data_IF_014772205156
#
_entry.id   IF_014772205156
#
_cell.length_a   1.000
_cell.length_b   1.000
_cell.length_c   1.000
_cell.angle_alpha   90.00
_cell.angle_beta   90.00
_cell.angle_gamma   90.00
#
_symmetry.space_group_name_H-M   'P 1'
#
loop_
_entity.id
_entity.type
_entity.pdbx_description
1 polymer ?
#
# COMPACT_ATOMS: atom_id res chain seq x y z
N UNK A 1 -36.83 10.50 11.36
CA UNK A 1 -34.81 10.89 11.83
C UNK A 1 -34.37 11.13 10.37
N UNK A 2 -33.33 12.05 9.87
CA UNK A 2 -32.17 12.24 8.50
C UNK A 2 -31.22 11.45 9.52
N UNK A 3 -30.80 10.58 9.08
CA UNK A 3 -29.10 10.30 9.29
C UNK A 3 -28.37 11.18 8.22
N UNK A 4 -27.44 11.01 9.46
CA UNK A 4 -26.19 11.98 8.26
C UNK A 4 -25.34 11.26 7.45
N UNK A 5 -25.53 12.35 6.37
CA UNK A 5 -25.21 12.02 4.84
C UNK A 5 -24.01 12.80 4.79
N UNK A 6 -22.48 12.53 4.56
CA UNK A 6 -21.54 13.53 4.33
C UNK A 6 -21.71 14.34 2.95
N UNK A 7 -20.88 15.69 2.30
CA UNK A 7 -21.34 16.12 1.17
C UNK A 7 -19.42 16.23 1.28
N UNK A 8 -19.49 16.67 -0.20
CA UNK A 8 -18.20 16.80 -0.66
C UNK A 8 -17.43 17.40 0.38
N UNK A 9 -18.11 18.70 0.51
CA UNK A 9 -17.80 19.79 1.40
C UNK A 9 -17.22 19.08 2.56
N UNK A 10 -17.95 19.10 3.50
CA UNK A 10 -17.35 18.51 4.76
C UNK A 10 -15.95 17.19 4.91
N UNK A 11 -15.45 16.86 3.79
CA UNK A 11 -14.64 15.46 3.79
C UNK A 11 -13.19 16.81 3.47
N UNK A 12 -12.16 16.77 4.80
CA UNK A 12 -11.18 17.51 4.78
C UNK A 12 -10.33 15.88 4.92
N UNK A 13 -9.11 16.24 3.75
CA UNK A 13 -8.19 15.08 3.61
C UNK A 13 -6.67 15.69 4.32
N UNK A 14 -6.02 14.53 4.70
CA UNK A 14 -4.66 15.38 5.26
C UNK A 14 -3.98 14.29 4.38
N UNK A 15 -2.51 14.30 4.19
CA UNK A 15 -1.26 13.48 3.91
C UNK A 15 -0.60 13.11 5.12
N UNK A 16 -0.66 11.50 5.24
CA UNK A 16 0.18 10.72 5.74
C UNK A 16 1.44 10.31 5.18
N UNK A 17 2.51 10.14 5.88
CA UNK A 17 3.68 9.43 5.49
C UNK A 17 4.12 8.38 6.55
N UNK A 18 4.21 7.03 5.63
CA UNK A 18 4.60 5.64 6.33
C UNK A 18 5.85 5.13 6.05
N UNK A 19 6.61 5.05 6.87
CA UNK A 19 7.89 4.51 6.58
C UNK A 19 7.46 2.58 6.73
N UNK A 20 8.24 2.22 5.56
CA UNK A 20 7.55 0.95 4.93
C UNK A 20 8.65 0.27 5.33
N UNK A 21 10.55 0.63 6.10
CA UNK A 21 10.88 -0.43 6.73
C UNK A 21 11.21 -1.35 7.43
N UNK A 22 11.42 -2.66 7.19
CA UNK A 22 11.16 -3.62 8.10
C UNK A 22 9.49 -4.31 8.46
N UNK A 23 8.93 -3.80 8.19
CA UNK A 23 7.24 -3.64 7.79
C UNK A 23 6.55 -4.87 6.82
N UNK A 24 5.88 -5.83 7.57
CA UNK A 24 5.61 -6.93 6.66
C UNK A 24 4.57 -5.81 5.25
N UNK A 25 4.87 -6.38 4.34
CA UNK A 25 3.68 -6.10 2.94
C UNK A 25 2.39 -6.06 3.40
N UNK A 26 1.90 -6.97 3.76
CA UNK A 26 0.41 -7.81 3.55
C UNK A 26 -0.21 -6.57 4.77
N UNK A 27 0.55 -6.01 6.21
CA UNK A 27 0.10 -5.22 7.24
C UNK A 27 0.17 -4.26 6.58
N UNK A 28 1.59 -3.69 6.00
CA UNK A 28 1.46 -2.10 4.79
C UNK A 28 0.58 -1.95 4.48
N UNK A 29 -0.20 -3.03 3.51
CA UNK A 29 -0.87 -2.82 2.35
C UNK A 29 -2.40 -2.74 3.19
N UNK A 30 -3.09 -3.68 4.37
CA UNK A 30 -3.88 -3.20 4.94
C UNK A 30 -4.52 -1.70 5.61
N UNK A 31 -3.51 -1.31 6.44
CA UNK A 31 -3.38 -0.15 7.14
C UNK A 31 -3.41 1.19 6.36
N UNK A 32 -2.36 1.08 4.92
CA UNK A 32 -2.50 2.04 3.63
C UNK A 32 -3.99 1.86 3.14
N UNK A 33 -4.62 0.62 2.97
CA UNK A 33 -6.14 0.72 2.31
C UNK A 33 -6.98 1.47 3.47
N UNK A 34 -6.96 1.23 4.66
CA UNK A 34 -7.44 1.54 5.72
C UNK A 34 -7.99 3.08 5.66
N UNK A 35 -6.61 4.05 5.10
CA UNK A 35 -6.33 5.19 5.39
C UNK A 35 -6.96 5.37 4.19
N UNK A 36 -6.70 5.12 2.99
CA UNK A 36 -7.13 5.61 1.48
C UNK A 36 -8.49 5.95 1.31
N UNK A 37 -9.39 4.51 1.84
CA UNK A 37 -10.71 4.31 1.70
C UNK A 37 -11.47 5.35 3.09
N UNK A 38 -10.90 5.96 3.70
CA UNK A 38 -11.20 6.65 5.40
C UNK A 38 -11.99 6.04 6.25
N UNK A 39 -11.89 4.67 6.09
CA UNK A 39 -12.52 3.75 7.69
C UNK A 39 -12.14 3.93 8.97
N UNK A 40 -10.87 5.30 9.07
CA UNK A 40 -10.71 5.63 10.36
C UNK A 40 -11.27 7.13 10.85
N UNK A 41 -11.86 7.62 9.86
CA UNK A 41 -12.77 8.67 9.97
C UNK A 41 -13.82 8.55 10.62
N UNK A 42 -14.97 8.50 11.31
CA UNK A 42 -16.41 9.19 12.15
C UNK A 42 -17.23 9.25 10.60
N UNK A 43 -16.66 10.29 9.75
CA UNK A 43 -17.89 10.53 8.40
C UNK A 43 -17.58 9.26 7.30
N UNK A 44 -16.90 8.24 7.29
CA UNK A 44 -16.74 7.11 6.50
C UNK A 44 -18.17 7.13 5.76
N UNK A 45 -18.43 6.92 4.59
CA UNK A 45 -19.39 6.81 3.98
C UNK A 45 -18.93 5.89 2.54
N UNK A 46 -19.93 4.93 2.22
CA UNK A 46 -19.04 4.05 1.33
C UNK A 46 -19.02 4.17 0.10
N UNK A 47 -20.36 5.39 -0.86
CA UNK A 47 -20.16 5.95 -1.92
C UNK A 47 -19.49 7.17 -1.95
N UNK A 48 -18.61 7.22 -1.33
CA UNK A 48 -17.86 8.99 -1.31
C UNK A 48 -16.53 8.41 -0.98
N UNK A 49 -15.62 9.31 -1.84
CA UNK A 49 -13.88 9.16 -1.08
C UNK A 49 -13.37 10.04 0.10
N UNK A 50 -13.83 9.88 1.26
CA UNK A 50 -13.51 10.13 2.19
C UNK A 50 -12.05 9.97 3.00
N UNK A 51 -11.15 9.52 2.61
CA UNK A 51 -9.97 9.03 2.26
C UNK A 51 -8.64 9.97 2.47
N UNK A 52 -7.83 9.66 3.10
CA UNK A 52 -6.29 10.66 2.84
C UNK A 52 -5.56 10.49 1.75
N UNK A 53 -4.60 11.14 1.80
CA UNK A 53 -3.11 11.10 1.02
C UNK A 53 -2.48 9.95 1.69
N UNK A 54 -1.45 9.01 0.95
CA UNK A 54 -0.69 8.31 1.61
C UNK A 54 0.61 7.99 0.93
N UNK A 55 1.44 8.86 1.63
CA UNK A 55 3.21 8.52 1.25
C UNK A 55 3.59 7.09 2.09
N UNK A 56 4.03 6.25 0.69
CA UNK A 56 5.21 5.09 1.35
C UNK A 56 6.54 5.24 1.21
N UNK A 57 7.47 5.65 1.68
CA UNK A 57 9.10 5.53 1.93
C UNK A 57 9.57 4.69 2.30
N UNK A 58 10.59 4.26 1.80
CA UNK A 58 11.35 2.71 1.70
C UNK A 58 11.01 1.36 1.64
N UNK A 59 10.14 1.78 0.64
CA UNK A 59 9.20 0.20 -0.34
C UNK A 59 10.66 -0.42 -0.56
N UNK A 60 11.88 -0.14 -0.76
CA UNK A 60 12.83 -1.15 -1.31
C UNK A 60 13.13 -2.16 0.20
N UNK A 61 12.74 -1.16 1.28
CA UNK A 61 13.24 -2.52 2.82
C UNK A 61 11.73 -2.53 3.47
N UNK A 62 11.01 -3.20 2.43
CA UNK A 62 9.31 -4.07 3.00
C UNK A 62 9.85 -5.19 3.47
N UNK A 63 9.61 -6.04 4.53
CA UNK A 63 9.60 -7.28 4.62
C UNK A 63 8.35 -8.26 3.85
N UNK A 64 9.16 -9.46 3.55
CA UNK A 64 8.40 -10.51 3.10
C UNK A 64 8.42 -11.56 3.81
N UNK A 65 7.40 -12.47 4.61
CA UNK A 65 7.56 -13.57 5.68
C UNK A 65 7.59 -14.44 5.18
N UNK A 66 8.34 -15.28 5.41
CA UNK A 66 8.62 -17.25 4.78
C UNK A 66 9.45 -17.18 3.60
N UNK A 67 8.78 -17.95 2.46
CA UNK A 67 9.67 -18.46 1.25
C UNK A 67 9.66 -17.35 0.13
N UNK A 68 8.23 -16.24 0.41
CA UNK A 68 7.73 -15.58 -0.29
C UNK A 68 8.16 -14.57 -1.76
N UNK A 69 9.51 -14.44 -0.88
CA UNK A 69 10.27 -14.05 -1.92
C UNK A 69 11.00 -14.56 -3.16
N UNK A 70 10.79 -15.94 -2.67
CA UNK A 70 11.25 -17.11 -4.38
C UNK A 70 9.90 -17.61 -5.10
N UNK A 71 9.14 -17.69 -3.94
CA UNK A 71 7.83 -18.69 -4.27
C UNK A 71 6.41 -17.71 -4.57
N UNK A 72 6.27 -16.78 -4.46
CA UNK A 72 5.15 -15.92 -4.29
C UNK A 72 5.73 -15.02 -6.23
N UNK A 73 4.47 -15.13 -7.03
CA UNK A 73 4.27 -14.78 -8.24
C UNK A 73 3.39 -14.11 -8.32
N UNK A 74 3.97 -12.63 -9.10
CA UNK A 74 2.60 -11.86 -9.67
C UNK A 74 2.44 -12.09 -11.17
N UNK A 75 1.48 -12.54 -11.43
CA UNK A 75 1.42 -12.90 -12.61
C UNK A 75 0.35 -11.79 -13.99
N UNK A 76 0.47 -11.48 -14.79
CA UNK A 76 0.06 -10.50 -15.99
C UNK A 76 -0.17 -11.31 -17.35
N UNK A 77 -1.66 -11.33 -17.45
CA UNK A 77 -1.70 -11.69 -18.68
C UNK A 77 -1.88 -10.71 -19.97
N UNK A 78 -1.91 -10.26 -21.12
CA UNK A 78 -1.94 -9.84 -22.40
C UNK A 78 -2.99 -9.70 -23.01
N UNK A 79 -3.47 -11.02 -22.79
CA UNK A 79 -5.10 -11.11 -23.64
C UNK A 79 -5.16 -11.73 -24.96
N UNK A 80 -3.98 -12.07 -25.18
CA UNK A 80 -3.81 -12.77 -26.06
C UNK A 80 -3.53 -14.61 -25.53
N UNK A 81 -3.69 -15.84 -26.71
CA UNK A 81 -3.19 -17.60 -26.45
C UNK A 81 -1.62 -17.18 -25.97
N UNK A 82 -2.21 -17.47 -24.73
CA UNK A 82 -0.45 -17.98 -24.55
C UNK A 82 0.03 -16.92 -23.70
N UNK A 83 -0.57 -15.82 -23.18
CA UNK A 83 0.10 -14.50 -23.51
C UNK A 83 0.43 -14.15 -21.77
N UNK A 84 0.94 -15.19 -21.09
CA UNK A 84 0.66 -15.36 -19.50
C UNK A 84 2.00 -15.17 -19.28
N UNK A 85 2.23 -13.89 -18.70
CA UNK A 85 3.69 -13.76 -17.72
C UNK A 85 3.94 -13.65 -16.71
N UNK A 86 4.49 -13.70 -15.70
CA UNK A 86 5.15 -14.05 -14.39
C UNK A 86 6.25 -13.43 -13.94
N UNK A 87 6.27 -13.04 -12.82
CA UNK A 87 7.16 -12.23 -12.04
C UNK A 87 7.60 -12.79 -10.32
N UNK A 88 8.76 -12.92 -10.09
CA UNK A 88 9.21 -13.23 -8.66
C UNK A 88 8.77 -12.34 -7.64
N UNK A 89 8.12 -11.98 -6.38
CA UNK A 89 8.28 -10.93 -5.63
C UNK A 89 9.81 -10.55 -5.45
N UNK A 90 10.67 -11.56 -5.30
CA UNK A 90 12.22 -11.02 -5.07
C UNK A 90 12.64 -10.21 -6.56
N UNK A 91 12.52 -10.76 -7.53
CA UNK A 91 12.62 -10.03 -8.72
C UNK A 91 12.34 -8.96 -8.85
N UNK A 92 10.31 -8.40 -8.74
CA UNK A 92 10.06 -7.08 -8.28
C UNK A 92 10.19 -6.16 -7.33
N UNK A 93 10.73 -6.67 -6.13
CA UNK A 93 11.28 -5.95 -5.25
C UNK A 93 12.66 -5.39 -5.38
N UNK A 94 13.32 -5.81 -6.35
CA UNK A 94 14.74 -6.03 -7.14
C UNK A 94 14.59 -4.88 -7.54
N UNK A 95 13.74 -4.82 -8.91
CA UNK A 95 13.93 -4.02 -10.15
C UNK A 95 12.86 -2.84 -10.13
N UNK A 96 11.63 -3.00 -9.19
CA UNK A 96 10.30 -1.98 -9.28
C UNK A 96 9.99 -2.35 -7.70
N UNK A 97 9.86 -1.82 -6.63
CA UNK A 97 9.60 -2.19 -5.30
C UNK A 97 8.38 -1.35 -5.16
N UNK A 98 8.32 -0.20 -5.52
CA UNK A 98 6.95 0.50 -5.66
C UNK A 98 5.70 -0.05 -6.18
N UNK A 99 5.92 -0.89 -7.25
CA UNK A 99 5.03 -1.50 -8.23
C UNK A 99 4.60 -2.61 -6.97
N UNK A 100 5.25 -3.40 -5.98
CA UNK A 100 4.90 -4.85 -5.24
C UNK A 100 4.21 -3.92 -3.85
N UNK A 101 4.22 -2.68 -3.23
CA UNK A 101 3.63 -2.04 -2.53
C UNK A 101 1.98 -1.90 -3.14
N UNK A 102 1.83 -1.14 -4.36
CA UNK A 102 1.39 -0.39 -5.22
C UNK A 102 0.27 -1.42 -5.21
N UNK A 103 0.39 -2.58 -5.62
CA UNK A 103 -0.33 -4.44 -6.63
C UNK A 103 -0.88 -4.95 -4.75
N UNK A 104 -0.29 -4.11 -4.37
CA UNK A 104 -0.68 -4.92 -2.74
C UNK A 104 -1.85 -4.06 -2.32
N UNK A 105 -1.84 -3.09 -2.14
CA UNK A 105 -2.77 -2.31 -1.40
C UNK A 105 -3.85 -2.14 -3.03
N UNK A 106 -3.74 -2.45 -3.98
CA UNK A 106 -5.04 -2.22 -5.09
C UNK A 106 -5.42 -3.43 -4.96
N UNK A 107 -5.05 -4.68 -4.43
CA UNK A 107 -5.57 -6.30 -3.96
C UNK A 107 -6.97 -5.99 -2.95
N UNK A 108 -6.60 -4.76 -1.71
CA UNK A 108 -7.15 -4.52 -1.09
C UNK A 108 -8.29 -3.44 -0.81
N UNK A 109 -8.19 -2.51 -2.34
CA UNK A 109 -8.88 -1.47 -2.37
C UNK A 109 -10.03 -2.23 -3.32
N UNK A 110 -11.86 -1.06 -3.30
CA UNK A 110 -12.82 -1.78 -4.09
C UNK A 110 -12.51 -1.89 -5.36
N UNK A 111 -12.78 -2.32 -6.25
CA UNK A 111 -12.69 -2.78 -7.58
C UNK A 111 -13.68 -1.91 -8.50
N UNK A 112 -13.89 -0.84 -8.16
CA UNK A 112 -14.56 -0.15 -8.63
C UNK A 112 -13.83 1.15 -9.68
N UNK A 113 -14.68 2.21 -10.02
CA UNK A 113 -14.27 3.91 -10.44
C UNK A 113 -13.72 4.27 -9.61
N UNK A 114 -14.77 4.42 -8.14
CA UNK A 114 -13.97 4.98 -6.50
C UNK A 114 -12.63 4.58 -6.03
N UNK A 115 -12.54 3.25 -6.31
CA UNK A 115 -11.52 2.69 -5.76
C UNK A 115 -10.60 2.93 -6.69
N UNK A 116 -10.72 2.98 -8.12
CA UNK A 116 -9.60 3.36 -8.86
C UNK A 116 -8.73 4.92 -8.47
N UNK A 117 -9.61 5.84 -8.36
CA UNK A 117 -9.69 7.09 -7.29
C UNK A 117 -9.29 7.45 -6.14
N UNK A 118 -9.17 6.05 -5.07
CA UNK A 118 -8.31 5.78 -4.21
C UNK A 118 -7.40 5.73 -4.04
N UNK A 119 -6.95 4.81 -5.36
CA UNK A 119 -5.54 4.67 -5.48
C UNK A 119 -4.60 5.83 -6.34
N UNK A 120 -4.97 6.57 -6.56
CA UNK A 120 -4.45 8.00 -7.36
C UNK A 120 -3.85 8.58 -6.33
N UNK A 121 -4.57 9.03 -4.91
CA UNK A 121 -3.94 9.24 -3.59
C UNK A 121 -2.82 8.20 -2.96
N UNK A 122 -2.17 7.26 -3.29
CA UNK A 122 -1.30 6.78 -2.88
C UNK A 122 -0.10 7.09 -3.78
N UNK A 123 0.91 7.33 -3.23
CA UNK A 123 2.30 7.79 -3.56
C UNK A 123 3.36 6.61 -2.98
N UNK A 124 4.12 5.93 -3.83
CA UNK A 124 5.16 4.91 -3.49
C UNK A 124 6.00 5.31 -3.85
N UNK A 125 7.43 5.59 -2.71
CA UNK A 125 8.82 5.56 -3.12
C UNK A 125 9.50 4.75 -2.77
N UNK A 126 10.81 4.21 -3.58
CA UNK A 126 11.84 3.20 -3.30
C UNK A 126 12.76 3.57 -1.80
N UNK A 127 12.92 5.00 -1.91
CA UNK A 127 13.90 5.69 -1.00
C UNK A 127 12.82 6.50 0.12
N UNK A 128 13.93 7.36 0.94
CA UNK A 128 13.24 7.82 2.11
C UNK A 128 12.96 9.09 2.01
N UNK A 129 12.97 9.28 0.51
CA UNK A 129 12.51 10.86 0.04
C UNK A 129 11.55 10.99 -1.20
N UNK A 130 10.84 11.80 -0.75
CA UNK A 130 9.73 12.41 -1.66
C UNK A 130 9.20 13.73 -1.06
N UNK A 131 9.29 13.87 -2.72
CA UNK A 131 8.94 15.48 -2.99
C UNK A 131 7.71 16.57 -2.97
N UNK A 132 7.09 15.52 -1.84
CA UNK A 132 5.29 16.31 -0.75
C UNK A 132 6.44 16.82 0.06
N UNK A 133 7.07 17.95 0.50
CA UNK A 133 7.42 18.37 1.80
C UNK A 133 6.17 19.56 1.78
N UNK A 134 5.49 20.03 0.58
CA UNK A 134 4.74 21.53 0.69
C UNK A 134 3.55 21.05 1.25
N UNK A 135 3.46 19.93 1.36
CA UNK A 135 1.87 19.35 1.70
C UNK A 135 1.86 18.51 3.55
N UNK A 136 3.41 19.09 4.03
CA UNK A 136 3.05 18.91 5.46
C UNK A 136 2.89 17.21 6.07
N UNK A 137 2.92 16.44 4.99
CA UNK A 137 2.84 14.84 5.68
C UNK A 137 2.84 14.52 7.20
N UNK A 138 1.61 13.96 7.90
CA UNK A 138 1.99 13.32 9.21
C UNK A 138 2.51 12.73 9.32
N UNK A 139 3.48 12.30 9.36
CA UNK A 139 4.13 10.37 10.36
C UNK A 139 3.02 9.48 10.55
N UNK A 140 2.74 8.95 9.65
CA UNK A 140 1.86 7.86 10.88
C UNK A 140 2.85 6.28 10.69
N UNK A 141 2.79 6.19 12.65
CA UNK A 141 3.46 5.08 12.80
C UNK A 141 2.23 3.80 12.74
N UNK A 142 2.67 2.08 11.94
CA UNK A 142 1.90 1.30 11.79
C UNK A 142 2.39 0.55 13.30
N UNK A 143 1.17 0.68 13.94
CA UNK A 143 1.31 -0.30 15.15
C UNK A 143 1.09 -1.54 15.05
N UNK A 144 2.24 -1.96 14.34
CA UNK A 144 2.49 -3.16 14.70
C UNK A 144 3.39 -3.79 14.93
N UNK A 145 3.63 -5.04 15.93
CA UNK A 145 4.94 -6.17 16.40
C UNK A 145 6.03 -6.00 15.17
N UNK A 146 7.10 -5.12 15.56
CA UNK A 146 8.14 -5.31 14.18
C UNK A 146 8.84 -6.54 14.68
N UNK A 147 8.50 -7.49 13.55
CA UNK A 147 8.98 -8.96 13.78
C UNK A 147 10.37 -8.58 13.62
N UNK A 148 11.24 -9.17 14.19
CA UNK A 148 12.32 -9.16 14.04
C UNK A 148 12.86 -9.36 13.16
N UNK A 149 13.85 -8.55 12.42
CA UNK A 149 14.76 -8.77 10.80
C UNK A 149 14.72 -10.33 11.08
N UNK A 150 14.27 -11.01 9.88
CA UNK A 150 14.25 -12.02 9.54
C UNK A 150 15.92 -12.48 10.09
N UNK A 151 15.98 -14.24 10.99
CA UNK A 151 17.00 -14.71 11.15
C UNK A 151 17.60 -14.97 9.25
N UNK A 152 19.13 -14.61 8.99
CA UNK A 152 19.64 -14.98 8.05
C UNK A 152 19.02 -16.69 7.40
N UNK A 153 19.12 -16.76 6.75
CA UNK A 153 18.84 -18.30 6.11
C UNK A 153 20.24 -19.14 6.82
N UNK A 154 20.07 -19.96 7.50
CA UNK A 154 21.14 -21.04 7.89
C UNK A 154 21.29 -21.52 6.94
N UNK A 155 22.37 -21.67 6.48
CA UNK A 155 23.15 -22.36 5.49
C UNK A 155 22.72 -23.54 4.98
N UNK A 156 22.30 -23.86 3.81
CA UNK A 156 21.78 -25.21 3.84
C UNK A 156 23.53 -25.60 3.27
N UNK A 157 23.99 -26.74 4.24
CA UNK A 157 25.09 -27.47 3.55
C UNK A 157 24.58 -28.37 3.14
#
# INVERSE_FOLDING_TARGET
>A
MRTFSPKAADIQRQWHVIDASDVVLGRLASQVAVLLRGKHKPIFAPHLDTGDFVIVVNAAKVALSGTKLADKRLYRHSGYPGGISSATYGELLAKHPERLVETAVRGMLPKNSLGRNMLRKLKVYAGPDHPHQAQQPVPFTITQIAQPAGSPAADAK
#
